data_IF_632931575884
#
_entry.id   IF_632931575884
#
_cell.length_a   1.000
_cell.length_b   1.000
_cell.length_c   1.000
_cell.angle_alpha   90.00
_cell.angle_beta   90.00
_cell.angle_gamma   90.00
#
_symmetry.space_group_name_H-M   'P 1'
#
loop_
_entity.id
_entity.type
_entity.pdbx_description
1 polymer ?
#
# COMPACT_ATOMS: atom_id res chain seq x y z
N UNK A 1 11.23 -5.57 2.27
CA UNK A 1 10.82 -6.65 2.41
C UNK A 1 12.24 -7.08 2.77
N UNK A 2 12.66 -8.06 4.12
CA UNK A 2 13.82 -8.46 4.46
C UNK A 2 13.97 -10.05 4.48
N UNK A 3 12.76 -10.75 4.71
CA UNK A 3 12.54 -12.03 4.03
C UNK A 3 11.27 -12.46 3.88
N UNK A 4 10.81 -13.70 2.73
CA UNK A 4 10.54 -14.42 2.32
C UNK A 4 9.15 -14.97 2.77
N UNK A 5 8.06 -14.14 2.69
CA UNK A 5 7.00 -14.52 2.92
C UNK A 5 6.89 -16.15 2.57
N UNK A 6 7.18 -16.85 2.18
CA UNK A 6 6.82 -18.44 1.81
C UNK A 6 7.80 -18.80 2.42
N UNK A 7 8.98 -18.81 2.97
CA UNK A 7 9.94 -19.67 3.37
C UNK A 7 10.65 -19.08 4.47
N UNK A 8 10.40 -17.77 4.81
CA UNK A 8 10.97 -17.36 6.11
C UNK A 8 12.86 -17.08 5.32
N UNK A 9 13.32 -17.62 4.20
CA UNK A 9 15.18 -17.11 4.33
C UNK A 9 15.03 -15.82 3.81
N UNK A 10 15.93 -15.17 3.63
CA UNK A 10 16.46 -13.99 3.24
C UNK A 10 16.11 -13.34 1.94
N UNK A 11 15.78 -12.27 1.32
CA UNK A 11 15.49 -12.54 0.23
C UNK A 11 16.15 -11.10 -0.80
N UNK A 12 16.90 -11.22 -1.72
CA UNK A 12 17.62 -10.16 -2.28
C UNK A 12 16.54 -9.46 -3.54
N UNK A 13 17.40 -8.07 -3.65
CA UNK A 13 16.48 -7.61 -5.47
C UNK A 13 17.51 -8.18 -5.97
N UNK A 14 17.09 -8.47 -7.39
CA UNK A 14 17.17 -8.57 -8.30
C UNK A 14 16.36 -8.46 -9.79
N UNK A 15 16.77 -8.06 -10.75
CA UNK A 15 16.29 -8.31 -12.06
C UNK A 15 15.46 -9.54 -12.77
N UNK A 16 14.80 -10.35 -12.51
CA UNK A 16 14.37 -11.35 -13.02
C UNK A 16 14.47 -11.47 -14.79
N UNK A 17 15.08 -12.51 -15.19
CA UNK A 17 15.14 -13.24 -16.60
C UNK A 17 13.79 -12.78 -17.42
N UNK A 18 13.81 -11.67 -18.45
CA UNK A 18 12.85 -11.16 -19.58
C UNK A 18 11.88 -9.92 -18.37
N UNK A 19 12.35 -9.64 -17.12
CA UNK A 19 11.64 -8.60 -16.74
C UNK A 19 12.97 -6.99 -16.60
N UNK A 20 12.19 -5.96 -16.60
CA UNK A 20 13.12 -5.05 -16.28
C UNK A 20 13.39 -3.90 -15.06
N UNK A 21 12.81 -4.04 -13.83
CA UNK A 21 12.85 -4.27 -13.02
C UNK A 21 13.19 -4.69 -11.60
N UNK A 22 13.96 -4.16 -10.94
CA UNK A 22 14.57 -5.24 -9.49
C UNK A 22 13.03 -5.81 -8.62
N UNK A 23 13.09 -6.70 -8.52
CA UNK A 23 12.30 -7.41 -7.82
C UNK A 23 13.02 -8.22 -6.20
N UNK A 24 12.45 -8.00 -5.11
CA UNK A 24 12.46 -8.72 -4.11
C UNK A 24 12.47 -10.54 -4.77
N UNK A 25 13.65 -11.64 -4.65
CA UNK A 25 13.52 -12.49 -4.87
C UNK A 25 14.20 -13.80 -3.51
N UNK A 26 13.83 -14.79 -3.44
CA UNK A 26 14.30 -15.28 -2.74
C UNK A 26 15.02 -16.48 -3.58
N UNK A 27 16.45 -16.71 -3.03
CA UNK A 27 16.54 -17.78 -3.82
C UNK A 27 17.02 -19.22 -3.11
N UNK A 28 16.11 -19.36 -2.12
CA UNK A 28 15.67 -20.83 -1.00
C UNK A 28 14.73 -21.11 -1.96
N UNK A 29 13.47 -20.84 -2.41
CA UNK A 29 12.47 -21.33 -3.17
C UNK A 29 11.75 -20.96 -4.23
N UNK A 30 13.04 -19.86 -4.68
CA UNK A 30 12.78 -19.42 -6.19
C UNK A 30 11.47 -18.49 -6.68
N UNK A 31 10.92 -18.14 -5.05
CA UNK A 31 9.77 -16.89 -5.02
C UNK A 31 10.09 -15.48 -5.33
N UNK A 32 9.32 -15.46 -6.27
CA UNK A 32 9.30 -13.62 -6.99
C UNK A 32 8.10 -12.66 -5.96
N UNK A 33 8.62 -11.64 -5.44
CA UNK A 33 7.56 -11.06 -4.53
C UNK A 33 7.60 -9.82 -5.17
N UNK A 34 6.29 -9.71 -5.75
CA UNK A 34 5.60 -8.96 -6.70
C UNK A 34 4.79 -7.80 -5.68
N UNK A 35 5.25 -6.28 -5.67
CA UNK A 35 4.61 -5.32 -5.21
C UNK A 35 3.47 -4.66 -5.67
N UNK A 36 2.66 -4.75 -5.16
CA UNK A 36 0.94 -4.32 -5.92
C UNK A 36 1.09 -2.75 -5.39
N UNK A 37 0.31 -1.83 -5.99
CA UNK A 37 -0.08 -0.61 -5.28
C UNK A 37 -1.38 -1.00 -4.52
N UNK A 38 -1.43 -0.33 -3.36
CA UNK A 38 -2.15 0.01 -2.35
C UNK A 38 -3.28 1.20 -2.89
N UNK A 39 -4.64 1.40 -2.73
CA UNK A 39 -5.79 1.60 -3.01
C UNK A 39 -6.65 2.36 -1.83
N UNK A 40 -6.22 3.76 -2.22
CA UNK A 40 -7.17 4.42 -0.76
C UNK A 40 -8.84 4.98 -1.72
N UNK A 41 -9.19 4.31 -1.10
CA UNK A 41 -10.69 5.41 -1.64
C UNK A 41 -11.72 6.11 -0.26
N UNK A 42 -11.85 6.81 -1.53
CA UNK A 42 -12.16 8.40 -0.08
C UNK A 42 -13.61 9.11 -0.28
N UNK A 43 -14.39 9.64 0.14
CA UNK A 43 -15.63 10.61 -0.04
C UNK A 43 -15.73 11.87 0.08
N UNK A 44 -16.41 12.63 -0.87
CA UNK A 44 -16.59 14.08 -0.26
C UNK A 44 -18.03 13.84 -0.44
N UNK A 45 -18.88 13.99 1.01
CA UNK A 45 -20.13 14.20 1.46
C UNK A 45 -20.24 15.64 1.60
N UNK A 46 -21.95 15.85 0.90
CA UNK A 46 -22.34 16.71 0.27
C UNK A 46 -23.59 16.55 1.44
N UNK A 47 -24.38 17.81 2.13
CA UNK A 47 -24.98 18.28 2.75
C UNK A 47 -25.67 19.63 2.50
N UNK A 48 -26.83 19.97 2.21
CA UNK A 48 -27.13 21.53 1.79
C UNK A 48 -25.99 22.48 1.35
N UNK A 49 -25.20 21.90 0.31
CA UNK A 49 -24.46 22.79 0.10
C UNK A 49 -22.92 23.03 0.12
N UNK A 50 -22.89 22.28 1.67
CA UNK A 50 -21.61 21.91 2.33
C UNK A 50 -20.83 20.80 1.93
N UNK A 51 -19.86 20.57 2.57
CA UNK A 51 -18.65 19.93 2.59
C UNK A 51 -18.37 18.95 3.63
N UNK A 52 -18.40 17.70 4.11
CA UNK A 52 -17.65 17.31 5.02
C UNK A 52 -16.48 17.08 5.17
N UNK A 53 -15.60 17.42 5.97
CA UNK A 53 -13.95 17.24 6.52
C UNK A 53 -13.90 16.85 7.74
N UNK A 54 -13.02 15.66 8.00
CA UNK A 54 -12.58 15.46 8.92
C UNK A 54 -11.15 15.94 9.63
N UNK A 55 -11.44 16.44 10.50
CA UNK A 55 -9.83 16.81 11.29
C UNK A 55 -9.08 15.74 11.67
N UNK A 56 -7.75 15.53 11.46
CA UNK A 56 -6.81 14.60 11.26
C UNK A 56 -6.68 14.79 13.00
N UNK A 57 -6.24 13.23 13.69
CA UNK A 57 -6.02 13.38 15.01
C UNK A 57 -4.65 12.63 15.41
N UNK A 58 -4.42 11.95 14.18
CA UNK A 58 -3.31 11.03 14.07
C UNK A 58 -2.11 11.75 13.37
N UNK A 59 -0.95 11.44 13.49
CA UNK A 59 0.45 11.79 12.41
C UNK A 59 0.60 10.69 11.27
N UNK A 60 1.02 11.20 10.06
CA UNK A 60 1.20 12.75 10.08
C UNK A 60 0.36 14.02 9.55
N UNK A 61 0.38 15.03 10.05
CA UNK A 61 -0.03 16.03 8.98
C UNK A 61 -1.30 16.39 10.37
N UNK A 62 -1.29 16.49 11.96
CA UNK A 62 -2.54 16.03 12.50
C UNK A 62 -2.74 17.73 12.79
N UNK A 63 -3.92 17.50 13.13
CA UNK A 63 -4.78 18.75 13.19
C UNK A 63 -4.92 19.44 11.80
N UNK A 64 -5.02 19.05 11.01
CA UNK A 64 -5.35 19.59 9.38
C UNK A 64 -6.60 18.90 9.07
N UNK A 65 -6.77 19.85 7.97
CA UNK A 65 -8.44 19.16 7.54
C UNK A 65 -7.84 18.55 6.18
N UNK A 66 -9.49 17.25 6.16
CA UNK A 66 -9.13 16.22 5.56
C UNK A 66 -10.22 15.49 4.82
N UNK A 67 -10.67 14.95 3.66
CA UNK A 67 -12.36 14.15 3.64
C UNK A 67 -12.13 12.76 3.74
N UNK A 68 -12.70 12.67 4.29
CA UNK A 68 -13.34 11.00 4.97
C UNK A 68 -12.16 10.15 3.80
N UNK A 69 -11.75 8.99 4.04
CA UNK A 69 -10.31 8.47 2.85
C UNK A 69 -9.74 6.90 3.68
N UNK A 70 -9.75 6.09 2.95
CA UNK A 70 -9.12 4.20 3.59
C UNK A 70 -8.33 3.74 2.83
N UNK A 71 -8.07 2.63 3.16
CA UNK A 71 -7.44 1.84 2.27
C UNK A 71 -8.63 0.51 2.22
N UNK A 72 -8.91 0.58 0.74
CA UNK A 72 -9.69 -0.38 0.64
C UNK A 72 -9.47 -1.51 0.86
N UNK A 73 -10.80 -2.52 1.47
CA UNK A 73 -10.53 -3.99 1.73
C UNK A 73 -10.80 -4.76 0.53
N UNK A 74 -10.28 -6.15 0.74
CA UNK A 74 -10.53 -7.07 -0.18
C UNK A 74 -11.98 -7.57 -0.21
N UNK A 75 -12.34 -7.38 -1.46
CA UNK A 75 -14.09 -7.65 -1.54
C UNK A 75 -15.02 -6.90 -0.81
N UNK A 76 -14.88 -5.76 -0.55
CA UNK A 76 -15.47 -4.57 -0.39
C UNK A 76 -16.11 -4.31 -1.84
#
# INVERSE_FOLDING_TARGET
>A
MNFCSGCGSPVTKKIPTGDNLPRFVCDSCLAIHYHNPKIVAGCIPEWDGHILLCRRAIEPKSGLWTFPAGFMEIGE
#
